data_IF_472076833902
#
_entry.id   IF_472076833902
#
_cell.length_a   1.000
_cell.length_b   1.000
_cell.length_c   1.000
_cell.angle_alpha   90.00
_cell.angle_beta   90.00
_cell.angle_gamma   90.00
#
_symmetry.space_group_name_H-M   'P 1'
#
loop_
_entity.id
_entity.type
_entity.pdbx_description
1 polymer ?
#
# COMPACT_ATOMS: atom_id res chain seq x y z
N UNK A 1 47.34 -8.80 26.17
CA UNK A 1 45.83 -7.61 26.21
C UNK A 1 45.56 -7.81 24.92
N UNK A 2 44.45 -8.84 25.09
CA UNK A 2 43.20 -9.09 23.93
C UNK A 2 42.32 -7.49 24.12
N UNK A 3 42.01 -6.49 23.05
CA UNK A 3 41.59 -5.75 23.10
C UNK A 3 40.02 -6.27 22.78
N UNK A 4 38.91 -5.92 23.15
CA UNK A 4 37.56 -5.72 23.14
C UNK A 4 37.04 -6.19 21.54
N UNK A 5 37.00 -7.21 20.75
CA UNK A 5 37.18 -6.68 19.36
C UNK A 5 35.28 -6.52 19.23
N UNK A 6 34.84 -5.37 18.73
CA UNK A 6 33.17 -5.30 18.83
C UNK A 6 33.01 -5.24 17.19
N UNK A 7 32.47 -6.72 16.80
CA UNK A 7 31.82 -6.72 15.41
C UNK A 7 30.69 -6.07 15.56
N UNK A 8 30.81 -5.15 14.28
CA UNK A 8 29.26 -4.52 14.07
C UNK A 8 28.78 -4.42 12.74
N UNK A 9 27.39 -5.39 12.31
CA UNK A 9 27.46 -5.52 11.65
C UNK A 9 26.89 -3.98 10.50
N UNK A 10 27.40 -3.75 9.49
CA UNK A 10 27.18 -2.59 8.62
C UNK A 10 26.60 -2.59 7.39
N UNK A 11 26.14 -3.86 7.06
CA UNK A 11 25.37 -3.85 6.00
C UNK A 11 25.43 -5.58 5.33
N UNK A 12 24.26 -5.93 4.98
CA UNK A 12 24.38 -7.27 3.90
C UNK A 12 24.12 -7.46 2.73
N UNK A 13 24.46 -8.15 2.14
CA UNK A 13 24.75 -8.34 0.22
C UNK A 13 24.15 -9.65 -0.15
N UNK A 14 22.52 -10.39 -0.64
CA UNK A 14 21.74 -9.43 -0.94
C UNK A 14 21.45 -8.89 0.48
N UNK A 15 20.58 -7.15 0.55
CA UNK A 15 19.89 -6.64 1.23
C UNK A 15 18.45 -7.43 2.06
N UNK A 16 17.78 -7.02 2.67
CA UNK A 16 16.34 -7.79 3.58
C UNK A 16 15.54 -7.67 2.47
N UNK A 17 15.79 -6.43 2.06
CA UNK A 17 14.59 -5.63 0.93
C UNK A 17 14.50 -6.56 -0.31
N UNK A 18 15.99 -6.96 -0.64
CA UNK A 18 16.26 -7.53 -1.86
C UNK A 18 15.92 -8.87 -2.08
N UNK A 19 16.09 -9.59 -0.59
CA UNK A 19 15.86 -10.84 -0.52
C UNK A 19 13.74 -10.61 -0.60
N UNK A 20 13.05 -10.14 -0.11
CA UNK A 20 11.59 -9.56 -0.54
C UNK A 20 10.83 -9.63 -1.91
N UNK A 21 11.87 -8.72 -2.31
CA UNK A 21 11.52 -7.97 -3.74
C UNK A 21 10.69 -9.53 -4.46
N UNK A 22 11.65 -10.23 -4.96
CA UNK A 22 10.82 -11.35 -5.80
C UNK A 22 9.26 -11.70 -5.56
N UNK A 23 9.17 -11.58 -4.60
CA UNK A 23 7.50 -11.68 -4.17
C UNK A 23 6.76 -10.70 -5.34
N UNK A 24 7.20 -9.41 -5.30
CA UNK A 24 6.47 -8.01 -6.02
C UNK A 24 6.52 -8.51 -7.82
N UNK A 25 7.64 -9.55 -8.34
CA UNK A 25 7.89 -9.91 -9.69
C UNK A 25 6.63 -9.98 -10.34
N UNK A 26 6.04 -11.18 -10.14
CA UNK A 26 4.22 -11.65 -10.34
C UNK A 26 3.10 -10.51 -10.64
N UNK A 27 3.83 -9.40 -9.81
CA UNK A 27 2.55 -8.03 -9.92
C UNK A 27 3.16 -6.70 -10.75
N UNK A 28 4.27 -6.98 -11.56
CA UNK A 28 4.70 -6.09 -12.10
C UNK A 28 3.86 -6.35 -13.63
N UNK A 29 2.88 -6.91 -14.33
CA UNK A 29 2.46 -6.78 -15.11
C UNK A 29 1.11 -5.90 -15.07
N UNK A 30 0.81 -5.65 -13.94
CA UNK A 30 -0.23 -5.00 -13.56
C UNK A 30 -0.29 -3.27 -12.30
N UNK A 31 1.04 -3.65 -12.21
CA UNK A 31 1.33 -1.96 -11.37
C UNK A 31 2.69 -1.59 -12.45
N UNK A 32 1.59 0.24 -12.25
CA UNK A 32 3.01 1.22 -12.99
C UNK A 32 4.05 1.31 -12.84
N UNK A 33 4.95 1.90 -13.44
CA UNK A 33 6.62 2.15 -12.85
C UNK A 33 6.45 2.83 -11.22
N UNK A 34 5.40 3.66 -11.33
CA UNK A 34 5.49 4.64 -10.14
C UNK A 34 4.91 3.68 -8.96
N UNK A 35 3.85 2.83 -8.55
CA UNK A 35 3.24 1.75 -7.94
C UNK A 35 3.67 0.89 -7.79
N UNK A 36 5.16 0.36 -8.53
CA UNK A 36 6.39 -0.76 -8.57
C UNK A 36 7.37 -0.05 -7.40
N UNK A 37 7.74 1.10 -8.06
CA UNK A 37 8.79 1.67 -7.29
C UNK A 37 8.52 2.22 -5.68
N UNK A 38 6.94 2.13 -5.36
CA UNK A 38 6.57 2.13 -4.32
C UNK A 38 6.46 1.08 -3.10
N UNK A 39 5.87 0.14 -4.21
CA UNK A 39 5.78 -1.43 -3.32
C UNK A 39 7.34 -1.64 -2.91
N UNK A 40 8.29 -1.22 -4.28
CA UNK A 40 9.77 -1.82 -3.79
C UNK A 40 10.32 -0.90 -2.07
N UNK A 41 9.80 0.62 -1.76
CA UNK A 41 9.96 1.24 -0.89
C UNK A 41 9.13 0.56 0.50
N UNK A 42 8.28 -0.09 0.05
CA UNK A 42 7.52 -0.33 0.89
C UNK A 42 7.99 -1.38 2.15
N UNK A 43 8.31 -2.32 0.81
CA UNK A 43 9.00 -4.13 1.24
C UNK A 43 10.17 -3.41 2.09
N UNK A 44 11.22 -2.20 1.39
CA UNK A 44 12.11 -2.50 1.89
C UNK A 44 12.24 -1.12 3.55
N UNK A 45 11.38 -0.74 3.54
CA UNK A 45 10.65 0.08 5.18
C UNK A 45 10.61 -0.81 6.27
N UNK A 46 9.64 -1.65 5.83
CA UNK A 46 9.41 -2.97 6.66
C UNK A 46 10.75 -3.73 6.59
N UNK A 47 11.21 -4.57 6.19
CA UNK A 47 12.54 -5.39 6.39
C UNK A 47 13.40 -4.04 7.59
N UNK A 48 13.22 -2.89 7.90
CA UNK A 48 14.02 -1.59 8.34
C UNK A 48 13.35 -2.02 9.67
N UNK A 49 12.19 -2.01 9.59
CA UNK A 49 10.93 -2.06 11.28
C UNK A 49 10.41 -0.66 10.85
N UNK A 50 10.30 0.05 9.76
CA UNK A 50 10.24 1.45 9.33
C UNK A 50 8.25 1.13 9.47
N UNK A 51 7.39 0.98 10.23
CA UNK A 51 6.19 0.29 10.09
C UNK A 51 5.24 1.88 9.36
N UNK A 52 4.96 2.85 10.14
CA UNK A 52 4.58 3.93 9.87
C UNK A 52 4.74 4.25 8.28
N UNK A 53 6.54 4.39 7.78
CA UNK A 53 6.38 4.50 6.27
C UNK A 53 6.20 3.66 5.40
N UNK A 54 6.33 2.62 5.97
CA UNK A 54 5.49 1.32 4.38
C UNK A 54 3.68 1.40 4.84
N UNK A 55 3.63 1.53 5.74
CA UNK A 55 1.73 1.98 5.56
C UNK A 55 1.32 3.12 4.48
N UNK A 56 2.41 4.71 4.51
CA UNK A 56 2.32 5.31 3.45
C UNK A 56 2.37 4.89 2.04
N UNK A 57 3.26 3.70 1.69
CA UNK A 57 3.35 3.34 0.39
C UNK A 57 2.74 2.54 0.34
N UNK A 58 1.72 1.52 1.23
CA UNK A 58 0.63 0.57 0.81
C UNK A 58 -0.32 1.04 1.00
N UNK A 59 -0.72 1.99 1.49
CA UNK A 59 -2.02 3.06 1.33
C UNK A 59 -1.72 3.60 -0.76
N UNK A 60 -0.60 4.11 -0.78
CA UNK A 60 -0.56 5.00 -2.56
C UNK A 60 -1.01 3.78 -3.25
N UNK A 61 -0.72 2.63 -3.03
CA UNK A 61 -0.39 1.67 -3.95
C UNK A 61 -2.85 1.03 -3.78
N UNK A 62 -2.94 1.05 -2.76
CA UNK A 62 -4.75 1.17 -2.73
C UNK A 62 -5.00 2.18 -3.13
N UNK A 63 -4.36 3.85 -3.41
CA UNK A 63 -5.45 4.74 -3.64
C UNK A 63 -5.29 4.01 -5.34
N UNK A 64 -4.31 3.59 -5.40
CA UNK A 64 -4.25 4.14 -7.26
C UNK A 64 -5.16 3.43 -8.10
N UNK A 65 -6.03 2.74 -8.02
CA UNK A 65 -7.11 1.95 -8.49
C UNK A 65 -8.47 2.73 -8.38
N UNK A 66 -8.06 3.56 -7.37
CA UNK A 66 -9.64 4.47 -6.97
C UNK A 66 -9.44 5.77 -7.51
N UNK A 67 -8.09 6.18 -7.41
CA UNK A 67 -7.93 7.36 -8.73
C UNK A 67 -8.32 6.89 -10.18
N UNK A 68 -7.67 6.04 -10.83
CA UNK A 68 -7.98 5.22 -12.07
C UNK A 68 -9.38 5.52 -12.14
N UNK A 69 -10.06 5.07 -11.44
CA UNK A 69 -11.80 4.55 -11.74
C UNK A 69 -12.37 5.78 -11.95
N UNK A 70 -11.86 6.74 -10.91
CA UNK A 70 -12.53 8.38 -10.80
C UNK A 70 -12.12 8.86 -11.91
N UNK A 71 -11.18 8.87 -12.41
CA UNK A 71 -10.32 9.46 -13.91
C UNK A 71 -11.06 8.98 -15.20
N UNK A 72 -11.61 7.59 -15.27
CA UNK A 72 -12.45 6.75 -15.81
C UNK A 72 -13.86 7.75 -16.21
N UNK A 73 -14.52 7.81 -14.92
CA UNK A 73 -15.85 8.23 -14.82
C UNK A 73 -15.91 9.75 -14.94
N UNK A 74 -14.81 10.48 -14.78
CA UNK A 74 -14.96 12.34 -14.99
C UNK A 74 -15.12 12.22 -16.62
N UNK A 75 -16.52 13.12 -16.14
CA UNK A 75 -17.26 13.66 -17.72
C UNK A 75 -18.11 12.16 -18.11
N UNK A 76 -18.55 11.56 -17.64
CA UNK A 76 -19.85 10.68 -17.86
C UNK A 76 -21.14 11.51 -17.10
N UNK A 77 -22.25 11.63 -18.09
CA UNK A 77 -23.33 12.21 -17.80
C UNK A 77 -24.34 11.59 -16.44
N UNK A 78 -23.74 10.82 -15.91
CA UNK A 78 -24.00 10.57 -14.22
C UNK A 78 -23.17 10.36 -13.24
N UNK A 79 -22.30 11.27 -13.89
CA UNK A 79 -21.16 11.14 -12.74
C UNK A 79 -21.05 12.40 -11.66
N UNK A 80 -21.20 12.69 -10.27
CA UNK A 80 -21.06 13.45 -9.59
C UNK A 80 -20.20 13.99 -9.09
N UNK A 81 -18.95 14.88 -9.64
CA UNK A 81 -18.26 15.48 -8.69
C UNK A 81 -18.24 15.80 -7.68
N UNK A 82 -18.97 16.72 -7.34
CA UNK A 82 -19.43 17.79 -6.37
C UNK A 82 -19.51 16.83 -5.19
N UNK A 83 -19.84 15.14 -5.44
CA UNK A 83 -20.28 14.22 -4.18
C UNK A 83 -18.99 13.81 -3.79
N UNK A 84 -18.37 13.66 -4.83
CA UNK A 84 -16.93 12.80 -5.13
C UNK A 84 -15.73 14.12 -3.95
N UNK A 85 -15.91 15.19 -4.41
CA UNK A 85 -14.86 15.93 -3.35
C UNK A 85 -15.06 16.34 -2.43
N UNK A 86 -16.45 16.49 -1.89
CA UNK A 86 -16.68 16.31 -0.52
C UNK A 86 -16.96 15.06 0.32
N UNK A 87 -16.34 14.17 -0.22
CA UNK A 87 -16.75 12.67 0.44
C UNK A 87 -15.25 12.65 1.43
N UNK A 88 -15.33 11.66 1.88
CA UNK A 88 -14.57 10.82 2.61
C UNK A 88 -14.12 9.61 1.82
N UNK A 89 -13.19 9.37 1.98
CA UNK A 89 -12.64 8.14 1.19
C UNK A 89 -13.73 7.22 1.03
N UNK A 90 -13.84 6.34 2.30
CA UNK A 90 -14.73 5.45 2.41
C UNK A 90 -16.07 5.80 1.87
N UNK A 91 -16.53 7.21 1.73
CA UNK A 91 -17.19 7.53 0.95
C UNK A 91 -17.51 7.47 -0.18
N UNK A 92 -16.56 7.77 -0.98
CA UNK A 92 -15.50 7.89 -2.39
C UNK A 92 -15.43 6.34 -2.89
N UNK A 93 -15.20 5.13 -2.22
CA UNK A 93 -14.85 4.14 -2.74
C UNK A 93 -16.64 3.53 -2.53
N UNK A 94 -17.38 4.31 -1.86
CA UNK A 94 -18.73 3.84 -2.29
C UNK A 94 -19.62 3.99 -3.21
N UNK A 95 -18.80 5.58 -3.48
CA UNK A 95 -19.62 5.96 -4.94
C UNK A 95 -18.52 5.73 -6.34
N UNK A 96 -17.82 5.62 -5.82
CA UNK A 96 -17.19 4.38 -7.51
C UNK A 96 -17.48 3.08 -7.33
N UNK A 97 -18.70 2.75 -6.40
CA UNK A 97 -18.06 0.72 -6.42
C UNK A 97 -18.94 0.24 -7.37
N UNK A 98 -19.46 1.01 -8.10
CA UNK A 98 -20.12 0.21 -9.38
C UNK A 98 -19.05 -0.02 -10.96
N UNK A 99 -18.28 0.63 -10.53
CA UNK A 99 -16.84 1.06 -11.33
C UNK A 99 -15.56 0.63 -10.77
N UNK A 100 -15.08 0.46 -9.59
CA UNK A 100 -14.04 0.02 -8.67
C UNK A 100 -14.35 -1.81 -9.01
N UNK A 101 -12.98 -2.37 -8.96
CA UNK A 101 -12.83 -3.79 -8.54
C UNK A 101 -13.60 -4.02 -7.51
N UNK A 102 -14.77 -4.87 -7.41
CA UNK A 102 -15.49 -5.49 -6.37
C UNK A 102 -14.65 -5.55 -5.03
N UNK A 103 -13.78 -5.78 -5.16
CA UNK A 103 -12.18 -6.34 -4.60
C UNK A 103 -12.07 -5.16 -3.78
N UNK A 104 -11.78 -3.68 -4.08
CA UNK A 104 -11.84 -2.69 -3.52
C UNK A 104 -13.05 -2.04 -2.61
N UNK A 105 -14.33 -2.49 -3.06
CA UNK A 105 -15.49 -1.99 -2.90
C UNK A 105 -16.01 -2.52 -1.40
N UNK A 106 -15.42 -4.11 -1.46
CA UNK A 106 -15.77 -4.94 -0.60
C UNK A 106 -14.76 -4.69 0.87
N UNK A 107 -13.28 -3.66 0.69
CA UNK A 107 -12.58 -3.60 1.73
C UNK A 107 -12.41 -2.24 1.89
N UNK A 108 -13.28 -1.49 2.03
CA UNK A 108 -12.93 -0.35 2.49
C UNK A 108 -12.91 0.04 3.87
N UNK A 109 -12.47 -1.13 4.53
CA UNK A 109 -11.94 -1.15 5.94
C UNK A 109 -10.43 -1.13 6.29
N UNK A 110 -10.01 -1.64 4.72
CA UNK A 110 -8.45 -1.88 4.68
C UNK A 110 -8.37 -0.05 4.72
N UNK A 111 -8.57 0.10 3.80
CA UNK A 111 -7.89 1.82 3.28
C UNK A 111 -8.53 2.50 5.09
N UNK A 112 -9.38 2.42 5.46
CA UNK A 112 -9.48 3.04 7.27
C UNK A 112 -8.58 2.70 8.17
N UNK A 113 -8.49 1.53 8.04
CA UNK A 113 -6.67 0.94 8.70
C UNK A 113 -5.46 1.67 8.05
N UNK A 114 -5.52 1.76 6.66
CA UNK A 114 -4.20 2.29 6.68
C UNK A 114 -4.29 3.91 6.41
N UNK A 115 -5.68 4.89 6.89
CA UNK A 115 -5.45 6.00 6.55
C UNK A 115 -5.32 6.16 8.54
N UNK A 116 -5.55 5.10 9.72
CA UNK A 116 -5.48 5.39 10.94
C UNK A 116 -3.86 5.22 11.02
N UNK A 117 -3.24 4.31 10.84
CA UNK A 117 -1.53 3.99 10.53
C UNK A 117 -0.80 5.03 10.53
N UNK A 118 -1.22 6.61 9.54
CA UNK A 118 -0.63 7.82 9.38
C UNK A 118 -0.75 8.33 10.84
N UNK A 119 -1.77 8.16 11.39
CA UNK A 119 -1.96 9.39 12.65
C UNK A 119 -2.48 8.73 13.63
N UNK A 120 -2.74 7.68 13.99
CA UNK A 120 -3.07 7.23 14.94
C UNK A 120 -2.62 5.60 15.63
N UNK A 121 -1.81 5.11 14.95
CA UNK A 121 -1.08 3.79 15.60
C UNK A 121 0.36 4.40 15.33
N UNK A 122 1.13 3.28 16.14
CA UNK A 122 2.29 3.39 16.55
C UNK A 122 3.21 3.19 15.71
N UNK A 123 4.24 2.86 15.87
CA UNK A 123 5.01 1.96 14.66
C UNK A 123 4.73 0.79 14.87
N UNK A 124 4.89 0.05 16.14
CA UNK A 124 4.60 -1.33 16.46
C UNK A 124 3.17 -2.10 15.89
N UNK A 125 2.65 -0.82 15.62
CA UNK A 125 1.23 -1.48 15.26
C UNK A 125 1.15 -1.41 13.91
N UNK A 126 1.44 -0.56 13.14
CA UNK A 126 1.62 -0.48 11.53
C UNK A 126 2.31 -1.53 11.06
N UNK A 127 3.46 -2.20 12.11
CA UNK A 127 4.63 -3.25 11.37
C UNK A 127 3.84 -4.71 11.67
N UNK A 128 2.86 -4.77 12.82
CA UNK A 128 2.20 -5.58 13.06
C UNK A 128 0.92 -6.22 11.44
N UNK A 129 0.65 -4.87 11.22
CA UNK A 129 -1.04 -4.98 10.41
C UNK A 129 -0.06 -5.03 9.22
N UNK A 130 1.38 -4.82 8.77
CA UNK A 130 1.68 -4.68 7.40
C UNK A 130 1.44 -6.33 7.01
N UNK A 131 1.85 -7.28 7.85
CA UNK A 131 1.84 -8.96 7.53
C UNK A 131 0.66 -9.07 6.90
N UNK A 132 -0.55 -8.57 7.90
CA UNK A 132 -1.92 -8.64 7.17
C UNK A 132 -2.49 -8.15 6.10
N UNK A 133 -2.00 -6.73 5.96
CA UNK A 133 -2.18 -6.00 5.17
C UNK A 133 -2.25 -6.33 3.33
N UNK A 134 -1.02 -6.29 4.01
CA UNK A 134 0.12 -6.41 2.58
C UNK A 134 -0.37 -8.00 1.90
N UNK A 135 -0.63 -8.86 1.91
CA UNK A 135 -1.01 -9.87 1.40
C UNK A 135 -2.64 -10.11 1.05
N UNK A 136 -3.50 -8.82 1.41
CA UNK A 136 -4.99 -8.89 1.07
C UNK A 136 -4.55 -8.12 -0.03
N UNK A 137 -3.58 -6.80 -0.37
CA UNK A 137 -3.59 -6.43 -1.23
C UNK A 137 -2.91 -6.49 -2.49
N UNK A 138 -1.63 -7.75 -2.29
CA UNK A 138 -1.15 -8.61 -3.47
C UNK A 138 -2.64 -9.32 -3.89
N UNK A 139 -3.46 -9.76 -2.94
CA UNK A 139 -4.00 -11.20 -3.38
C UNK A 139 -5.08 -10.16 -4.32
N UNK A 140 -5.32 -8.86 -4.18
CA UNK A 140 -6.33 -7.95 -4.83
C UNK A 140 -5.53 -7.61 -6.18
N UNK A 141 -4.52 -7.92 -6.20
CA UNK A 141 -3.73 -7.08 -7.64
C UNK A 141 -3.44 -8.35 -8.43
N UNK A 142 -3.70 -9.67 -7.75
CA UNK A 142 -3.72 -10.49 -8.27
C UNK A 142 -4.62 -11.42 -9.46
N UNK A 143 -5.57 -10.73 -8.72
CA UNK A 143 -7.31 -10.70 -9.01
C UNK A 143 -7.82 -10.39 -10.61
N UNK A 144 -6.77 -9.11 -11.11
CA UNK A 144 -6.93 -8.29 -12.64
C UNK A 144 -6.16 -9.35 -13.73
#
# INVERSE_FOLDING_TARGET
MIRDMKLIEVGQFPSLADLSLPDIDKYIPILTDEERGDFGRDVGLHAHSVGIGSFVYLRRIFEGPIEKTHAKLLGTAEWDEDALVRSRMDEKIKLLSSALLYVLAENSDMYSMLSKGIHELSEQECFRYFDTLRPSIEMKLGEE
#
